data_IF_568087315625
#
_entry.id   IF_568087315625
#
_cell.length_a   1.000
_cell.length_b   1.000
_cell.length_c   1.000
_cell.angle_alpha   90.00
_cell.angle_beta   90.00
_cell.angle_gamma   90.00
#
_symmetry.space_group_name_H-M   'P 1'
#
loop_
_entity.id
_entity.type
_entity.pdbx_description
1 polymer ?
#
# COMPACT_ATOMS: atom_id res chain seq x y z
N UNK A 1 -34.40 45.97 -43.84
CA UNK A 1 -33.22 46.67 -44.52
C UNK A 1 -32.00 45.82 -44.50
N UNK A 2 -31.39 45.41 -45.60
CA UNK A 2 -30.24 44.47 -46.58
C UNK A 2 -29.52 43.50 -45.08
N UNK A 3 -29.69 42.50 -45.08
CA UNK A 3 -29.20 41.11 -46.58
C UNK A 3 -27.66 41.36 -47.11
N UNK A 4 -27.33 40.13 -47.30
CA UNK A 4 -26.35 39.34 -48.14
C UNK A 4 -25.07 39.01 -46.55
N UNK A 5 -24.83 37.77 -46.36
CA UNK A 5 -24.13 36.63 -47.56
C UNK A 5 -22.48 36.24 -47.28
N UNK A 6 -21.77 35.31 -47.63
CA UNK A 6 -21.93 33.99 -48.04
C UNK A 6 -21.31 32.97 -47.61
N UNK A 7 -21.80 31.73 -47.79
CA UNK A 7 -21.38 30.26 -47.51
C UNK A 7 -20.34 29.57 -47.79
N UNK A 8 -19.60 28.51 -47.13
CA UNK A 8 -19.51 27.13 -47.32
C UNK A 8 -19.34 26.10 -46.50
N UNK A 9 -20.52 24.56 -46.59
CA UNK A 9 -19.82 23.27 -47.45
C UNK A 9 -19.73 22.36 -46.48
N UNK A 10 -20.19 21.17 -46.54
CA UNK A 10 -20.14 20.46 -45.57
C UNK A 10 -19.10 19.44 -46.04
N UNK A 11 -18.57 18.59 -45.81
CA UNK A 11 -17.52 17.29 -46.22
C UNK A 11 -17.16 16.23 -45.05
N UNK A 12 -18.34 15.09 -44.48
CA UNK A 12 -17.86 14.10 -43.48
C UNK A 12 -17.60 12.76 -44.79
N UNK A 13 -16.34 12.21 -44.63
CA UNK A 13 -16.03 11.11 -45.06
C UNK A 13 -16.04 10.02 -44.17
N UNK A 14 -16.29 9.29 -43.67
CA UNK A 14 -15.92 7.75 -43.03
C UNK A 14 -14.81 7.29 -43.62
N UNK A 15 -13.87 6.96 -43.05
CA UNK A 15 -12.83 5.97 -43.90
C UNK A 15 -13.03 4.16 -43.33
N UNK A 16 -13.17 3.45 -43.69
CA UNK A 16 -13.54 2.28 -43.44
C UNK A 16 -12.61 1.50 -43.83
N UNK A 17 -11.71 0.85 -42.38
CA UNK A 17 -10.55 0.06 -42.31
C UNK A 17 -11.33 -1.82 -42.96
N UNK A 18 -10.83 -2.43 -43.41
CA UNK A 18 -11.23 -3.79 -43.68
C UNK A 18 -10.25 -4.87 -42.80
N UNK A 19 -10.13 -5.24 -42.15
CA UNK A 19 -9.93 -6.25 -41.32
C UNK A 19 -9.91 -7.75 -41.96
N UNK A 20 -8.75 -7.60 -42.36
CA UNK A 20 -8.53 -8.83 -43.54
C UNK A 20 -8.06 -9.86 -42.48
N UNK A 21 -9.57 -10.76 -42.23
CA UNK A 21 -9.34 -12.27 -41.64
C UNK A 21 -8.13 -13.32 -42.46
N UNK A 22 -6.77 -13.88 -42.30
CA UNK A 22 -6.30 -14.54 -42.99
C UNK A 22 -6.43 -16.03 -41.63
N UNK A 23 -7.03 -16.86 -41.74
CA UNK A 23 -7.38 -18.38 -40.97
C UNK A 23 -5.80 -19.04 -41.60
N UNK A 24 -5.35 -19.50 -40.51
CA UNK A 24 -4.37 -20.72 -40.57
C UNK A 24 -4.58 -21.61 -39.88
N UNK A 25 -5.47 -22.47 -40.22
CA UNK A 25 -5.88 -23.61 -39.95
C UNK A 25 -4.67 -24.53 -40.21
N UNK A 26 -4.14 -25.34 -38.89
CA UNK A 26 -2.91 -26.06 -38.76
C UNK A 26 -3.09 -27.06 -37.84
N UNK A 27 -4.04 -28.33 -38.19
CA UNK A 27 -4.67 -29.13 -36.96
C UNK A 27 -3.28 -30.41 -37.20
N UNK A 28 -2.35 -30.15 -36.35
CA UNK A 28 -1.80 -31.41 -36.27
C UNK A 28 -1.71 -32.41 -34.76
N UNK A 29 -2.67 -33.19 -34.99
CA UNK A 29 -2.55 -33.92 -33.70
C UNK A 29 -1.06 -35.20 -34.00
N UNK A 30 0.19 -34.64 -33.14
CA UNK A 30 0.56 -35.83 -33.19
C UNK A 30 1.46 -35.62 -31.10
N UNK A 31 1.50 -37.00 -30.85
CA UNK A 31 2.50 -36.92 -29.55
C UNK A 31 3.97 -37.27 -30.64
N UNK A 32 4.41 -36.30 -29.82
CA UNK A 32 5.56 -35.66 -29.97
C UNK A 32 6.62 -35.98 -28.74
N UNK A 33 6.96 -37.10 -27.97
CA UNK A 33 8.18 -36.94 -27.23
C UNK A 33 9.17 -35.90 -27.53
N UNK A 34 8.93 -34.53 -26.84
CA UNK A 34 9.84 -33.67 -27.30
C UNK A 34 11.14 -33.92 -26.79
N UNK A 35 11.83 -34.21 -27.93
CA UNK A 35 13.54 -33.92 -27.53
C UNK A 35 14.18 -32.85 -27.15
N UNK A 36 15.07 -32.67 -26.42
CA UNK A 36 15.48 -31.40 -26.05
C UNK A 36 15.84 -30.13 -26.93
N UNK A 37 15.60 -29.88 -27.56
CA UNK A 37 15.58 -28.94 -28.77
C UNK A 37 15.78 -27.54 -28.19
N UNK A 38 17.35 -26.75 -28.23
CA UNK A 38 17.24 -25.90 -27.53
C UNK A 38 16.53 -24.45 -28.32
N UNK A 39 15.60 -24.09 -27.37
CA UNK A 39 15.07 -22.75 -27.66
C UNK A 39 15.99 -22.18 -27.86
N UNK A 40 15.51 -21.18 -28.62
CA UNK A 40 16.63 -19.66 -29.12
C UNK A 40 15.90 -18.74 -27.69
N UNK A 41 16.50 -17.92 -27.64
CA UNK A 41 16.69 -17.12 -26.01
C UNK A 41 15.48 -16.27 -26.68
N UNK A 42 14.83 -15.82 -27.15
CA UNK A 42 13.17 -15.16 -27.17
C UNK A 42 12.31 -16.14 -26.44
N UNK A 43 12.30 -17.34 -27.05
CA UNK A 43 11.47 -18.28 -26.44
C UNK A 43 12.07 -18.89 -24.97
N UNK A 44 13.30 -18.80 -24.67
CA UNK A 44 13.81 -18.97 -23.41
C UNK A 44 13.58 -17.71 -22.77
N UNK A 45 13.89 -16.78 -22.72
CA UNK A 45 12.96 -15.20 -22.25
C UNK A 45 11.66 -15.80 -21.93
N UNK A 46 10.71 -15.67 -22.55
CA UNK A 46 9.32 -15.49 -22.72
C UNK A 46 8.96 -16.60 -22.09
N UNK A 47 9.36 -17.46 -21.57
CA UNK A 47 9.10 -18.80 -20.61
C UNK A 47 9.68 -18.15 -19.44
N UNK A 48 10.67 -17.53 -19.10
CA UNK A 48 11.25 -16.83 -17.98
C UNK A 48 10.02 -15.78 -17.14
N UNK A 49 9.51 -14.91 -18.22
CA UNK A 49 8.50 -13.80 -17.66
C UNK A 49 7.48 -14.23 -17.98
N UNK A 50 6.75 -15.11 -18.41
CA UNK A 50 5.47 -15.79 -17.70
C UNK A 50 5.55 -16.53 -16.43
N UNK A 51 6.48 -17.48 -15.70
CA UNK A 51 6.70 -17.78 -14.16
C UNK A 51 6.78 -16.25 -13.38
N UNK A 52 7.00 -15.21 -13.75
CA UNK A 52 7.22 -13.81 -12.82
C UNK A 52 5.49 -13.28 -12.58
N UNK A 53 4.57 -13.18 -13.14
CA UNK A 53 3.64 -13.36 -12.72
C UNK A 53 2.58 -14.60 -12.25
N UNK A 54 3.16 -15.27 -12.27
CA UNK A 54 2.73 -16.61 -11.23
C UNK A 54 2.28 -16.10 -9.83
N UNK A 55 1.83 -16.03 -8.96
CA UNK A 55 1.55 -15.85 -7.05
C UNK A 55 2.29 -17.08 -7.12
N UNK A 56 3.20 -16.67 -6.87
CA UNK A 56 4.08 -18.01 -5.43
C UNK A 56 3.50 -18.27 -4.53
N UNK A 57 2.93 -19.53 -4.89
CA UNK A 57 2.29 -20.23 -4.28
C UNK A 57 2.92 -20.92 -2.80
N UNK A 58 2.97 -19.88 -1.68
CA UNK A 58 3.49 -19.83 -0.69
C UNK A 58 3.22 -20.68 0.39
N UNK A 59 3.84 -21.95 0.69
CA UNK A 59 3.12 -22.39 1.67
C UNK A 59 2.58 -22.02 3.02
N UNK A 60 1.65 -22.78 3.86
CA UNK A 60 0.49 -21.99 4.72
C UNK A 60 1.85 -21.86 6.06
N UNK A 61 2.03 -20.55 5.99
CA UNK A 61 2.96 -20.38 7.23
C UNK A 61 2.60 -20.46 8.32
N UNK A 62 3.00 -21.05 9.38
CA UNK A 62 2.04 -20.97 10.61
C UNK A 62 2.32 -20.18 11.46
N UNK A 63 1.45 -19.42 12.70
CA UNK A 63 1.42 -18.65 13.50
C UNK A 63 2.66 -18.07 13.93
N UNK A 64 3.28 -19.25 14.55
CA UNK A 64 4.67 -19.53 15.09
C UNK A 64 5.73 -18.58 13.80
N UNK A 65 5.55 -18.99 12.68
CA UNK A 65 6.40 -18.44 11.66
C UNK A 65 6.35 -17.22 11.25
N UNK A 66 4.49 -16.64 11.33
CA UNK A 66 4.40 -15.47 11.22
C UNK A 66 4.39 -14.14 12.35
N UNK A 67 4.77 -14.79 13.37
CA UNK A 67 4.76 -13.64 14.74
C UNK A 67 6.61 -13.60 14.64
N UNK A 68 7.38 -14.56 14.76
CA UNK A 68 8.57 -14.20 14.50
C UNK A 68 9.13 -13.46 13.68
N UNK A 69 8.42 -13.62 12.31
CA UNK A 69 9.29 -12.89 11.52
C UNK A 69 8.54 -11.01 11.12
N UNK A 70 7.69 -10.97 12.33
CA UNK A 70 6.93 -9.79 12.41
C UNK A 70 7.48 -8.66 12.60
N UNK A 71 7.19 -7.47 12.06
CA UNK A 71 8.06 -5.73 12.66
C UNK A 71 7.70 -5.97 14.01
N UNK A 72 6.55 -6.28 14.70
CA UNK A 72 6.74 -6.23 16.23
C UNK A 72 8.06 -6.62 16.91
N UNK A 73 8.01 -7.63 16.63
CA UNK A 73 9.06 -8.94 17.63
C UNK A 73 10.72 -8.39 16.29
N UNK A 74 10.71 -8.04 15.31
CA UNK A 74 11.93 -7.76 14.81
C UNK A 74 12.80 -6.16 15.58
N UNK A 75 11.70 -5.60 16.20
CA UNK A 75 11.89 -4.05 16.82
C UNK A 75 12.58 -4.22 17.97
N UNK A 76 12.10 -5.32 18.87
CA UNK A 76 12.79 -5.62 20.27
C UNK A 76 11.73 -4.59 20.99
N UNK A 77 12.84 -3.62 21.87
CA UNK A 77 12.16 -3.00 23.00
C UNK A 77 11.70 -1.70 22.49
N UNK A 78 10.33 -1.71 22.68
CA UNK A 78 9.62 -0.41 21.94
C UNK A 78 10.14 1.14 22.53
N UNK A 79 10.69 1.07 23.74
CA UNK A 79 10.95 1.96 24.11
C UNK A 79 12.06 3.42 23.49
N UNK A 80 11.93 4.59 23.60
CA UNK A 80 12.72 5.36 22.65
C UNK A 80 12.98 5.47 21.18
N UNK A 81 11.68 4.10 20.63
CA UNK A 81 11.89 3.80 19.17
C UNK A 81 11.34 4.36 18.52
N UNK A 82 11.91 5.16 17.12
CA UNK A 82 11.09 6.22 16.29
C UNK A 82 10.30 5.44 15.34
N UNK A 83 8.81 5.08 14.98
CA UNK A 83 7.59 4.57 14.18
C UNK A 83 7.20 5.61 13.25
N UNK A 84 6.69 5.02 12.62
CA UNK A 84 5.35 5.84 11.75
C UNK A 84 4.26 6.03 11.95
N UNK A 85 3.81 6.45 12.08
CA UNK A 85 2.16 6.28 12.12
C UNK A 85 1.53 7.54 11.41
N UNK A 86 -0.29 7.39 11.56
CA UNK A 86 -0.89 7.83 10.46
C UNK A 86 -2.33 8.55 11.45
N UNK A 87 -2.38 9.98 11.28
CA UNK A 87 -3.37 10.27 11.97
C UNK A 87 -5.00 9.83 11.48
N UNK A 88 -5.68 9.18 12.15
CA UNK A 88 -7.00 8.78 11.63
C UNK A 88 -8.51 9.16 12.46
N UNK A 89 -8.30 9.93 13.22
CA UNK A 89 -9.15 11.09 13.71
C UNK A 89 -8.31 12.30 14.23
N UNK A 90 -8.98 13.24 14.25
CA UNK A 90 -9.40 14.36 14.99
C UNK A 90 -9.89 15.27 15.95
N UNK A 91 -9.85 15.96 16.89
CA UNK A 91 -11.00 16.21 17.53
C UNK A 91 -9.64 17.81 18.12
N UNK A 92 -10.65 18.68 18.00
CA UNK A 92 -10.22 20.07 18.16
C UNK A 92 -8.59 19.82 17.78
N UNK A 93 -7.52 19.92 18.65
CA UNK A 93 -6.10 20.07 18.59
C UNK A 93 -5.85 18.81 19.05
N UNK A 94 -6.19 17.42 19.18
CA UNK A 94 -5.94 16.48 19.65
C UNK A 94 -5.91 15.67 18.15
N UNK A 95 -5.18 14.89 18.25
CA UNK A 95 -4.37 14.02 17.27
C UNK A 95 -4.48 12.44 17.39
N UNK A 96 -5.71 11.56 17.18
CA UNK A 96 -5.79 10.55 17.15
C UNK A 96 -4.79 9.45 16.07
N UNK A 97 -3.80 8.67 16.25
CA UNK A 97 -2.40 8.43 15.91
C UNK A 97 -2.52 6.66 15.72
N UNK A 98 -2.36 6.13 15.10
CA UNK A 98 -2.31 4.50 14.48
C UNK A 98 -1.03 3.98 14.07
N UNK A 99 -0.12 3.59 14.44
CA UNK A 99 0.84 2.99 13.88
C UNK A 99 1.21 1.56 14.31
N UNK A 100 -0.01 1.26 13.87
CA UNK A 100 0.16 -0.37 13.89
C UNK A 100 0.32 -1.49 14.95
N UNK A 101 0.07 -0.92 16.24
CA UNK A 101 0.19 -1.30 17.52
C UNK A 101 -1.57 -1.56 18.25
N UNK A 102 -1.76 -2.49 18.82
CA UNK A 102 -3.09 -2.91 19.56
C UNK A 102 -3.84 -1.09 20.47
N UNK A 103 -3.01 -0.14 21.00
CA UNK A 103 -3.54 1.12 21.11
C UNK A 103 -3.11 1.99 20.32
N UNK A 104 -3.90 3.40 20.01
CA UNK A 104 -3.46 4.50 19.43
C UNK A 104 -2.47 4.97 20.51
N UNK A 105 -1.59 6.20 20.14
CA UNK A 105 -1.49 7.57 20.30
C UNK A 105 -2.27 8.56 20.45
N UNK A 106 -2.72 9.12 21.33
CA UNK A 106 -3.30 10.76 21.02
C UNK A 106 -2.10 11.98 21.45
N UNK A 107 -1.91 12.83 20.60
CA UNK A 107 -1.10 14.03 20.07
C UNK A 107 -1.69 15.39 20.10
N UNK A 108 -0.98 15.87 21.25
CA UNK A 108 -1.24 17.37 20.36
C UNK A 108 -0.94 18.08 19.77
N UNK A 109 -1.80 18.86 19.11
CA UNK A 109 -1.50 19.56 17.47
C UNK A 109 -0.11 20.18 17.92
N UNK A 110 0.75 20.17 17.13
CA UNK A 110 2.14 20.90 17.16
C UNK A 110 1.50 22.69 16.45
N UNK A 111 1.64 23.94 17.12
CA UNK A 111 1.59 25.08 16.69
C UNK A 111 2.32 25.38 15.11
N UNK A 112 3.34 25.07 15.19
CA UNK A 112 4.38 25.00 13.64
C UNK A 112 3.61 24.11 13.03
N UNK A 113 3.42 24.77 11.73
CA UNK A 113 2.80 24.32 10.52
C UNK A 113 1.57 23.22 11.00
N UNK A 114 0.83 23.43 11.61
CA UNK A 114 -0.62 23.10 12.11
C UNK A 114 -1.30 22.24 11.44
N UNK A 115 -1.59 23.27 9.89
CA UNK A 115 -2.77 23.15 9.37
C UNK A 115 -2.16 21.91 8.24
N UNK A 116 -0.80 21.28 8.16
CA UNK A 116 -0.73 19.94 7.93
C UNK A 116 -0.80 18.35 8.31
N UNK A 117 -1.09 18.60 9.25
CA UNK A 117 -1.51 17.47 10.12
C UNK A 117 -3.15 17.98 10.53
N UNK A 118 -3.67 17.03 9.61
CA UNK A 118 -4.71 16.72 8.70
C UNK A 118 -4.75 15.55 9.12
N UNK A 119 -6.34 14.63 9.38
CA UNK A 119 -6.91 13.14 8.89
C UNK A 119 -6.15 12.58 7.72
N UNK A 120 -5.08 11.46 7.98
CA UNK A 120 -4.52 10.74 6.91
C UNK A 120 -2.92 10.83 6.70
N UNK A 121 -2.76 12.06 7.05
CA UNK A 121 -1.09 11.99 7.44
C UNK A 121 -0.43 11.48 7.89
N UNK A 122 0.94 11.24 7.37
CA UNK A 122 1.71 9.89 8.06
C UNK A 122 3.33 11.17 9.15
N UNK A 123 3.14 10.43 9.96
CA UNK A 123 3.92 11.32 11.14
C UNK A 123 4.78 10.23 11.61
N UNK A 124 6.08 11.10 12.32
CA UNK A 124 6.81 10.17 13.06
C UNK A 124 6.61 10.17 14.40
N UNK A 125 6.68 9.34 15.20
CA UNK A 125 6.15 9.14 16.48
C UNK A 125 7.98 8.58 17.22
N UNK A 126 8.22 9.01 18.57
CA UNK A 126 8.82 8.53 19.41
C UNK A 126 7.73 7.59 20.51
N UNK A 127 7.91 6.08 20.59
CA UNK A 127 7.63 5.41 21.57
C UNK A 127 7.86 5.94 23.06
N UNK A 128 7.44 5.42 23.86
CA UNK A 128 7.53 5.67 25.23
C UNK A 128 6.81 4.31 25.93
N UNK A 129 5.33 4.16 25.87
CA UNK A 129 4.99 2.90 26.52
C UNK A 129 3.85 2.52 25.48
N UNK A 130 3.59 1.57 25.12
CA UNK A 130 2.81 0.62 24.35
C UNK A 130 1.54 0.51 24.77
N UNK A 131 1.47 0.42 25.95
CA UNK A 131 -0.20 0.77 26.72
C UNK A 131 -0.16 1.86 28.09
N UNK A 132 -0.59 2.33 28.33
CA UNK A 132 -0.77 3.25 29.60
C UNK A 132 -1.60 2.48 30.61
N UNK A 133 -0.70 1.80 31.43
CA UNK A 133 -0.99 1.34 32.69
C UNK A 133 -0.53 1.10 33.74
N UNK A 134 -0.85 1.23 34.74
CA UNK A 134 -0.58 1.81 36.22
C UNK A 134 -1.63 1.09 37.35
N UNK A 135 -0.74 0.59 38.53
CA UNK A 135 -1.88 -0.44 39.47
C UNK A 135 -1.42 0.46 40.99
N UNK A 136 -2.83 0.79 41.56
CA UNK A 136 -3.25 2.27 42.57
C UNK A 136 -3.41 0.85 43.59
N UNK A 137 -3.46 1.47 45.10
CA UNK A 137 -3.47 0.54 46.45
C UNK A 137 -4.15 0.67 46.62
N UNK A 138 -5.05 -0.39 46.70
CA UNK A 138 -6.66 -1.36 46.77
C UNK A 138 -7.09 -1.69 45.99
N UNK A 139 -6.17 -1.96 44.72
CA UNK A 139 -6.52 -2.49 43.48
C UNK A 139 -5.94 -3.35 42.95
N UNK A 140 -6.53 -5.27 43.04
CA UNK A 140 -5.78 -6.26 42.75
C UNK A 140 -5.63 -6.14 41.45
N UNK A 141 -6.19 -5.46 40.54
CA UNK A 141 -5.97 -5.21 38.93
C UNK A 141 -5.17 -3.92 38.50
N UNK A 142 -4.32 -3.94 37.51
CA UNK A 142 -4.32 -2.57 37.34
C UNK A 142 -5.37 -1.91 36.02
N UNK A 143 -4.92 -0.79 36.47
CA UNK A 143 -6.11 -0.03 35.58
C UNK A 143 -4.90 0.83 34.21
N UNK A 144 -5.56 0.50 32.88
CA UNK A 144 -5.35 0.78 31.44
C UNK A 144 -5.86 2.06 31.25
N UNK A 145 -5.76 3.08 30.56
CA UNK A 145 -6.06 3.62 29.49
C UNK A 145 -6.30 3.72 28.49
N UNK A 146 -6.03 2.43 27.70
CA UNK A 146 -6.55 2.13 26.42
C UNK A 146 -5.98 2.98 25.09
N UNK A 147 -4.81 3.50 25.54
CA UNK A 147 -3.87 4.36 24.71
C UNK A 147 -2.46 3.88 25.02
N UNK A 148 -1.40 4.46 23.97
CA UNK A 148 -0.59 4.06 23.96
C UNK A 148 0.97 5.57 23.82
N UNK A 149 1.94 5.56 25.01
CA UNK A 149 2.31 7.02 25.16
C UNK A 149 3.36 7.16 24.25
N UNK A 150 2.92 8.50 23.33
CA UNK A 150 4.02 8.74 22.25
C UNK A 150 4.47 10.00 21.71
N UNK A 151 5.68 10.59 21.89
CA UNK A 151 5.96 11.60 21.54
C UNK A 151 5.39 12.49 19.92
N UNK A 152 4.96 13.04 19.24
CA UNK A 152 4.97 13.53 17.67
C UNK A 152 6.32 14.32 17.96
N UNK A 153 6.87 13.16 16.86
CA UNK A 153 8.14 14.08 16.41
C UNK A 153 8.06 15.56 15.09
N UNK A 154 7.06 15.39 14.42
CA UNK A 154 6.34 15.84 13.21
C UNK A 154 5.98 14.84 12.07
N UNK A 155 5.93 15.63 10.71
CA UNK A 155 5.41 14.82 9.64
C UNK A 155 6.39 13.82 9.13
N UNK A 156 6.11 12.97 8.18
CA UNK A 156 7.07 12.23 7.48
C UNK A 156 7.24 12.77 5.76
N UNK A 157 8.39 13.54 5.64
CA UNK A 157 8.81 13.67 4.09
C UNK A 157 8.55 12.40 3.14
N UNK A 158 7.86 12.18 2.60
CA UNK A 158 8.07 11.49 1.22
C UNK A 158 9.40 11.80 0.34
N UNK A 159 10.88 11.45 0.43
CA UNK A 159 11.56 12.41 -0.85
C UNK A 159 10.68 11.71 -2.11
N UNK A 160 10.75 12.60 -3.08
CA UNK A 160 10.41 12.66 -4.74
C UNK A 160 11.55 11.96 -5.45
#
# INVERSE_FOLDING_TARGET
MFRFSLNKILGLRRINVKTNCCKRLLSVDNNVETSETNAGGFAESYKKFENINKPQNEEPKTFSSLLKNSKFIDMGDPEGKVVIGRIFHVVGDDLYIDFGWKFHCVCTRPQKNSQEYKRGSKVRLRIHELEICSKFLGYEKELTLLEADCTLLGLVQERK
#
